data_IF_679288417795
#
_entry.id   IF_679288417795
#
_cell.length_a   1.000
_cell.length_b   1.000
_cell.length_c   1.000
_cell.angle_alpha   90.00
_cell.angle_beta   90.00
_cell.angle_gamma   90.00
#
_symmetry.space_group_name_H-M   'P 1'
#
loop_
_entity.id
_entity.type
_entity.pdbx_description
1 polymer ?
#
# COMPACT_ATOMS: atom_id res chain seq x y z
N UNK A 1 -44.93 -68.41 -24.32
CA UNK A 1 -43.97 -67.33 -25.14
C UNK A 1 -44.27 -66.39 -24.32
N UNK A 2 -43.04 -66.58 -22.99
CA UNK A 2 -42.83 -65.15 -22.27
C UNK A 2 -41.79 -64.49 -23.05
N UNK A 3 -42.28 -63.24 -23.08
CA UNK A 3 -41.39 -61.86 -23.77
C UNK A 3 -40.10 -61.50 -22.48
N UNK A 4 -39.05 -62.39 -22.51
CA UNK A 4 -38.09 -61.52 -21.51
C UNK A 4 -37.53 -60.22 -22.61
N UNK A 5 -38.74 -58.60 -21.57
CA UNK A 5 -37.61 -57.75 -22.45
C UNK A 5 -36.57 -57.32 -21.22
N UNK A 6 -35.41 -57.31 -21.37
CA UNK A 6 -34.15 -56.47 -20.24
C UNK A 6 -34.49 -55.22 -20.65
N UNK A 7 -34.99 -55.13 -18.76
CA UNK A 7 -34.73 -53.51 -18.46
C UNK A 7 -33.82 -52.91 -18.70
N UNK A 8 -33.21 -51.92 -19.20
CA UNK A 8 -32.27 -50.65 -19.77
C UNK A 8 -32.29 -50.50 -18.48
N UNK A 9 -31.09 -50.74 -17.83
CA UNK A 9 -31.10 -49.90 -15.96
C UNK A 9 -30.65 -48.20 -16.67
N UNK A 10 -31.25 -47.29 -15.84
CA UNK A 10 -30.57 -45.76 -16.70
C UNK A 10 -29.47 -45.64 -16.61
N UNK A 11 -28.88 -45.51 -17.58
CA UNK A 11 -27.42 -44.72 -17.83
C UNK A 11 -27.49 -43.41 -16.72
N UNK A 12 -26.42 -43.28 -16.18
CA UNK A 12 -26.14 -42.05 -14.67
C UNK A 12 -26.07 -40.89 -16.02
N UNK A 13 -27.31 -39.90 -15.71
CA UNK A 13 -27.09 -38.88 -16.45
C UNK A 13 -25.95 -38.17 -15.74
N UNK A 14 -24.64 -37.80 -16.62
CA UNK A 14 -23.71 -37.14 -15.85
C UNK A 14 -24.24 -35.38 -15.99
N UNK A 15 -24.43 -34.83 -14.53
CA UNK A 15 -25.10 -33.70 -14.43
C UNK A 15 -23.82 -32.89 -15.42
N UNK A 16 -24.60 -31.82 -15.75
CA UNK A 16 -23.54 -30.62 -16.51
C UNK A 16 -23.17 -30.45 -15.64
N UNK A 17 -23.31 -30.02 -14.00
CA UNK A 17 -22.29 -29.45 -13.45
C UNK A 17 -21.14 -30.67 -12.99
N UNK A 18 -21.56 -32.13 -13.23
CA UNK A 18 -19.87 -32.87 -13.30
C UNK A 18 -19.56 -32.86 -14.58
N UNK A 19 -19.94 -32.58 -15.89
CA UNK A 19 -19.49 -32.33 -16.64
C UNK A 19 -18.07 -31.19 -16.88
N UNK A 20 -18.67 -29.53 -16.50
CA UNK A 20 -18.03 -28.26 -16.62
C UNK A 20 -16.55 -29.05 -15.42
N UNK A 21 -17.33 -29.56 -14.28
CA UNK A 21 -16.00 -29.85 -13.13
C UNK A 21 -15.22 -30.84 -13.62
N UNK A 22 -15.12 -31.80 -14.32
CA UNK A 22 -14.71 -32.92 -15.44
C UNK A 22 -13.60 -31.81 -16.63
N UNK A 23 -14.41 -30.91 -17.20
CA UNK A 23 -13.54 -30.16 -18.16
C UNK A 23 -12.50 -29.01 -17.27
N UNK A 24 -13.13 -28.76 -16.39
CA UNK A 24 -12.18 -27.95 -15.93
C UNK A 24 -10.67 -28.62 -15.26
N UNK A 25 -10.87 -29.42 -14.51
CA UNK A 25 -9.98 -30.63 -13.58
C UNK A 25 -9.13 -30.97 -15.17
N UNK A 26 -9.44 -31.34 -16.04
CA UNK A 26 -8.50 -31.59 -17.12
C UNK A 26 -8.46 -30.70 -17.77
N UNK A 27 -8.33 -29.84 -17.87
CA UNK A 27 -8.02 -28.24 -18.30
C UNK A 27 -6.62 -28.09 -16.99
N UNK A 28 -7.35 -27.83 -15.95
CA UNK A 28 -6.37 -27.85 -15.04
C UNK A 28 -4.87 -28.62 -14.71
N UNK A 29 -5.01 -29.85 -15.17
CA UNK A 29 -4.11 -30.83 -15.39
C UNK A 29 -3.27 -30.71 -16.51
N UNK A 30 -3.72 -30.64 -17.46
CA UNK A 30 -2.87 -29.72 -18.77
C UNK A 30 -2.01 -29.01 -18.74
N UNK A 31 -2.37 -27.54 -17.54
CA UNK A 31 -1.92 -26.76 -17.29
C UNK A 31 -0.41 -26.69 -16.79
N UNK A 32 -0.48 -27.79 -15.02
CA UNK A 32 0.29 -28.18 -14.61
C UNK A 32 1.68 -28.97 -15.69
N UNK A 33 0.73 -30.07 -16.25
CA UNK A 33 2.12 -30.85 -17.17
C UNK A 33 2.73 -29.53 -18.45
N UNK A 34 1.75 -28.47 -18.70
CA UNK A 34 2.59 -27.65 -19.49
C UNK A 34 3.61 -26.89 -18.84
N UNK A 35 2.93 -26.54 -17.89
CA UNK A 35 3.85 -25.55 -16.62
C UNK A 35 5.43 -26.43 -16.38
N UNK A 36 4.99 -27.57 -16.32
CA UNK A 36 6.30 -27.98 -15.94
C UNK A 36 7.31 -28.38 -17.07
N UNK A 37 7.13 -28.99 -17.70
CA UNK A 37 7.77 -29.23 -19.31
C UNK A 37 7.59 -28.93 -20.14
N UNK A 38 6.76 -27.91 -20.78
CA UNK A 38 6.33 -27.42 -21.92
C UNK A 38 6.98 -25.73 -22.13
N UNK A 39 6.46 -25.14 -20.70
CA UNK A 39 6.76 -24.10 -20.75
C UNK A 39 8.28 -23.46 -20.74
N UNK A 40 8.32 -22.33 -21.17
CA UNK A 40 9.54 -21.21 -21.57
C UNK A 40 10.79 -21.36 -20.25
N UNK A 41 10.42 -21.63 -19.26
CA UNK A 41 11.14 -21.27 -17.83
C UNK A 41 11.86 -23.03 -17.63
N UNK A 42 11.19 -24.22 -18.57
CA UNK A 42 11.27 -25.59 -18.07
C UNK A 42 12.69 -26.02 -18.40
N UNK A 43 13.42 -25.15 -18.65
CA UNK A 43 15.36 -25.06 -18.90
C UNK A 43 15.83 -24.74 -17.32
N UNK A 44 15.14 -23.71 -16.92
CA UNK A 44 16.08 -23.91 -15.72
C UNK A 44 15.36 -25.18 -14.42
N UNK A 45 16.47 -25.27 -13.46
CA UNK A 45 16.15 -26.17 -12.54
C UNK A 45 15.16 -25.87 -11.38
N UNK A 46 14.57 -26.78 -10.73
CA UNK A 46 14.10 -26.40 -9.14
C UNK A 46 12.79 -27.32 -9.20
N UNK A 47 12.14 -27.06 -7.91
CA UNK A 47 11.16 -28.19 -7.51
C UNK A 47 9.87 -28.04 -8.59
N UNK A 48 9.68 -29.12 -9.03
CA UNK A 48 8.29 -29.16 -9.72
C UNK A 48 7.18 -28.51 -9.25
N UNK A 49 7.12 -28.80 -7.87
CA UNK A 49 5.86 -28.15 -7.75
C UNK A 49 5.63 -26.53 -7.67
N UNK A 50 7.02 -25.93 -7.82
CA UNK A 50 7.10 -24.39 -7.61
C UNK A 50 7.33 -23.95 -9.06
N UNK A 51 7.37 -25.22 -10.30
CA UNK A 51 6.64 -25.01 -11.75
C UNK A 51 5.59 -25.18 -11.78
N UNK A 52 4.93 -26.14 -11.48
CA UNK A 52 3.22 -26.03 -11.51
C UNK A 52 2.49 -25.55 -11.31
N UNK A 53 2.17 -24.30 -10.26
CA UNK A 53 1.51 -24.36 -9.69
C UNK A 53 2.08 -22.71 -9.09
N UNK A 54 1.53 -21.60 -8.77
CA UNK A 54 1.60 -21.06 -7.10
C UNK A 54 0.74 -21.11 -6.34
N UNK A 55 0.24 -22.10 -5.99
CA UNK A 55 -0.01 -22.35 -5.26
C UNK A 55 1.40 -23.15 -4.08
N UNK A 56 2.49 -23.09 -4.48
CA UNK A 56 3.62 -23.91 -3.82
C UNK A 56 4.46 -22.60 -3.20
N UNK A 57 4.01 -20.85 -3.80
CA UNK A 57 3.80 -19.82 -3.13
C UNK A 57 2.91 -19.37 -1.51
N UNK A 58 1.67 -19.59 -2.45
CA UNK A 58 0.80 -20.22 -1.59
C UNK A 58 0.54 -20.77 -0.32
N UNK A 59 1.51 -22.02 -0.20
CA UNK A 59 2.01 -23.08 0.86
C UNK A 59 2.73 -22.38 1.79
N UNK A 60 3.55 -21.77 1.25
CA UNK A 60 4.86 -21.14 2.25
C UNK A 60 4.37 -19.49 2.71
N UNK A 61 3.55 -19.01 2.20
CA UNK A 61 3.08 -17.72 2.50
C UNK A 61 1.60 -17.68 3.24
N UNK A 62 1.04 -18.83 3.23
CA UNK A 62 -0.24 -19.07 3.81
C UNK A 62 -0.09 -20.21 5.34
N UNK A 63 0.13 -21.58 4.83
CA UNK A 63 0.11 -22.61 5.75
C UNK A 63 1.66 -23.20 6.50
N UNK A 64 2.68 -22.47 6.32
CA UNK A 64 4.05 -23.32 6.94
C UNK A 64 4.84 -21.81 7.54
N UNK A 65 4.76 -22.49 9.13
CA UNK A 65 4.52 -21.85 10.46
C UNK A 65 3.60 -21.18 10.35
N UNK A 66 4.08 -19.28 10.98
CA UNK A 66 3.26 -18.19 11.04
C UNK A 66 2.62 -17.78 9.83
N UNK A 67 3.50 -17.90 8.30
CA UNK A 67 3.13 -17.53 7.39
C UNK A 67 4.18 -16.38 7.00
N UNK A 68 4.25 -16.13 5.40
CA UNK A 68 5.35 -15.59 4.87
C UNK A 68 6.57 -16.27 4.67
N UNK A 69 6.77 -17.24 4.98
CA UNK A 69 7.87 -17.91 4.71
C UNK A 69 8.53 -17.80 3.13
N UNK A 70 7.87 -17.72 1.98
CA UNK A 70 8.09 -17.73 0.43
C UNK A 70 8.99 -17.04 0.38
N UNK A 71 9.54 -16.08 0.97
CA UNK A 71 10.66 -14.82 0.44
C UNK A 71 12.19 -15.72 0.83
N UNK A 72 12.19 -16.11 2.64
CA UNK A 72 13.43 -17.35 2.71
C UNK A 72 13.42 -18.57 2.14
N UNK A 73 11.98 -19.26 1.41
CA UNK A 73 12.51 -20.34 0.59
C UNK A 73 12.58 -19.77 -0.71
N UNK A 74 12.76 -18.87 -1.16
CA UNK A 74 13.05 -18.67 -2.63
C UNK A 74 14.85 -18.21 -2.50
N UNK A 75 14.79 -17.62 -1.76
CA UNK A 75 16.95 -17.63 -1.31
C UNK A 75 17.20 -18.84 -1.13
N UNK A 76 16.72 -19.60 -0.03
CA UNK A 76 17.29 -21.24 -0.24
C UNK A 76 17.19 -22.31 -1.72
N UNK A 77 16.16 -21.34 -2.09
CA UNK A 77 16.17 -22.28 -3.78
C UNK A 77 17.14 -21.45 -4.77
N UNK A 78 17.07 -20.43 -4.58
CA UNK A 78 18.43 -20.21 -5.08
C UNK A 78 19.59 -20.75 -5.06
N UNK A 79 19.82 -20.28 -3.80
CA UNK A 79 21.47 -21.61 -2.81
C UNK A 79 21.76 -22.80 -3.68
N UNK A 80 20.41 -23.43 -3.75
CA UNK A 80 20.12 -24.84 -4.19
C UNK A 80 20.35 -24.75 -5.98
N UNK A 81 19.85 -23.94 -6.61
CA UNK A 81 19.31 -24.13 -7.81
C UNK A 81 20.28 -23.49 -8.97
N UNK A 82 20.77 -22.01 -8.28
CA UNK A 82 20.37 -20.52 -9.02
C UNK A 82 19.67 -20.29 -9.47
N UNK A 83 19.60 -19.83 -10.73
CA UNK A 83 18.22 -19.52 -10.97
C UNK A 83 16.72 -20.85 -11.14
N UNK A 84 16.04 -20.54 -10.60
CA UNK A 84 15.19 -21.37 -9.81
C UNK A 84 13.70 -21.27 -11.44
N UNK A 85 13.02 -22.00 -11.71
CA UNK A 85 11.81 -22.21 -12.28
C UNK A 85 10.59 -22.13 -11.57
N UNK A 86 10.31 -20.54 -11.38
CA UNK A 86 9.26 -20.06 -11.00
C UNK A 86 7.95 -19.22 -11.84
N UNK A 87 7.13 -19.50 -12.08
CA UNK A 87 6.33 -18.58 -13.02
C UNK A 87 6.28 -17.63 -12.36
N UNK A 88 6.84 -17.05 -10.97
CA UNK A 88 6.37 -15.90 -10.30
C UNK A 88 8.10 -14.93 -9.44
N UNK A 89 8.63 -15.62 -9.87
CA UNK A 89 10.15 -14.78 -9.37
C UNK A 89 10.82 -13.87 -10.51
N UNK A 90 11.09 -13.21 -10.47
CA UNK A 90 12.61 -12.63 -10.95
C UNK A 90 13.56 -13.32 -11.09
N UNK A 91 14.22 -13.76 -11.89
CA UNK A 91 15.49 -14.25 -11.93
C UNK A 91 16.46 -13.44 -11.05
N UNK A 92 17.88 -13.92 -10.17
CA UNK A 92 18.49 -12.91 -9.31
C UNK A 92 18.93 -11.62 -10.37
N UNK A 93 19.53 -10.58 -9.75
CA UNK A 93 20.05 -9.79 -10.17
C UNK A 93 21.22 -9.79 -11.09
N UNK A 94 22.01 -10.85 -10.48
CA UNK A 94 23.31 -10.78 -11.37
C UNK A 94 23.29 -12.01 -12.29
N UNK A 95 21.96 -12.58 -12.90
CA UNK A 95 21.77 -13.61 -13.83
C UNK A 95 22.44 -13.45 -15.19
N UNK A 96 22.77 -14.16 -15.86
CA UNK A 96 23.81 -14.02 -17.61
C UNK A 96 22.59 -13.78 -18.04
N UNK A 97 22.76 -12.98 -18.98
CA UNK A 97 21.24 -12.80 -20.05
C UNK A 97 20.06 -12.59 -19.58
N UNK A 98 19.55 -12.04 -18.52
CA UNK A 98 18.84 -11.28 -18.44
C UNK A 98 19.17 -9.65 -18.47
N UNK A 99 18.02 -8.81 -19.35
CA UNK A 99 18.38 -7.47 -19.51
C UNK A 99 18.68 -6.82 -18.32
N UNK A 100 19.92 -6.13 -18.24
CA UNK A 100 19.46 -4.88 -16.98
C UNK A 100 19.03 -3.75 -16.80
N UNK A 101 17.95 -3.90 -18.34
CA UNK A 101 16.61 -3.19 -18.18
C UNK A 101 15.31 -3.57 -17.48
N UNK A 102 15.48 -3.25 -16.60
CA UNK A 102 14.40 -3.28 -15.23
C UNK A 102 13.45 -2.32 -15.37
N UNK A 103 13.65 -1.38 -16.45
CA UNK A 103 13.20 -0.18 -16.90
C UNK A 103 12.22 -0.47 -17.63
N UNK A 104 11.88 -1.49 -18.30
CA UNK A 104 10.70 -1.89 -19.34
C UNK A 104 10.05 -2.92 -18.88
N UNK A 105 10.11 -3.42 -17.96
CA UNK A 105 9.08 -4.82 -17.29
C UNK A 105 7.90 -4.07 -16.56
N UNK A 106 6.82 -4.73 -16.87
CA UNK A 106 5.58 -4.46 -16.64
C UNK A 106 5.31 -5.10 -15.27
N UNK A 107 4.65 -4.38 -14.12
CA UNK A 107 4.64 -5.32 -12.59
C UNK A 107 3.55 -6.57 -13.25
N UNK A 108 4.05 -7.67 -11.98
CA UNK A 108 2.84 -8.55 -11.73
C UNK A 108 1.50 -8.84 -11.33
N UNK A 109 0.57 -8.70 -12.39
CA UNK A 109 -0.33 -8.28 -11.72
C UNK A 109 -0.98 -8.46 -10.82
N UNK A 110 -0.81 -10.44 -10.00
CA UNK A 110 -1.61 -10.16 -9.12
C UNK A 110 -0.48 -10.04 -7.65
N UNK A 111 0.69 -9.53 -8.14
CA UNK A 111 0.84 -8.89 -6.92
C UNK A 111 0.39 -7.17 -6.57
N UNK A 112 -0.34 -6.28 -7.78
CA UNK A 112 -0.36 -4.99 -7.47
C UNK A 112 -1.82 -4.61 -7.34
N UNK A 113 -2.35 -6.10 -8.07
CA UNK A 113 -4.10 -5.85 -7.82
C UNK A 113 -4.57 -6.25 -6.66
N UNK A 114 -4.18 -6.61 -5.53
CA UNK A 114 -4.24 -7.35 -4.19
C UNK A 114 -4.05 -5.68 -3.31
N UNK A 115 -3.92 -5.05 -3.75
CA UNK A 115 -3.46 -3.79 -2.98
C UNK A 115 -4.84 -2.93 -3.38
N UNK A 116 -5.89 -2.73 -4.60
CA UNK A 116 -6.93 -2.44 -4.83
C UNK A 116 -6.62 -0.80 -5.37
N UNK A 117 -5.60 -0.30 -5.16
CA UNK A 117 -4.88 0.65 -5.95
C UNK A 117 -4.18 0.70 -7.07
N UNK A 118 -5.01 -0.02 -8.20
CA UNK A 118 -4.37 0.22 -9.75
C UNK A 118 -4.75 1.38 -10.25
N UNK A 119 -5.28 2.42 -9.77
CA UNK A 119 -5.27 3.77 -10.23
C UNK A 119 -4.33 4.25 -10.30
N UNK A 120 -3.55 4.08 -8.82
CA UNK A 120 -2.38 4.91 -8.33
C UNK A 120 -0.87 4.26 -9.12
N UNK A 121 0.24 5.43 -8.65
CA UNK A 121 1.63 4.90 -9.03
C UNK A 121 1.48 3.36 -8.34
N UNK A 122 1.75 3.20 -7.66
CA UNK A 122 2.30 2.10 -6.65
C UNK A 122 1.37 0.56 -6.96
N UNK A 123 0.00 0.80 -7.66
CA UNK A 123 -0.74 -0.44 -8.42
C UNK A 123 -0.53 -0.32 -9.86
N UNK A 124 -0.25 0.56 -10.59
CA UNK A 124 0.07 0.97 -12.17
C UNK A 124 0.74 -0.62 -12.22
N UNK A 125 0.44 -1.08 -13.20
CA UNK A 125 0.82 -2.70 -13.90
C UNK A 125 1.78 -1.88 -15.24
N UNK A 126 0.99 -1.30 -15.56
CA UNK A 126 2.07 -0.95 -17.40
C UNK A 126 3.04 -0.42 -17.22
N UNK A 127 4.22 -0.16 -17.51
CA UNK A 127 5.35 0.53 -17.35
C UNK A 127 5.48 1.97 -17.82
N UNK A 128 5.02 2.01 -19.23
CA UNK A 128 4.58 3.41 -19.53
C UNK A 128 3.43 4.33 -19.30
N UNK A 129 2.42 3.74 -18.86
CA UNK A 129 1.50 4.32 -17.68
C UNK A 129 2.02 4.65 -16.49
N UNK A 130 2.84 3.67 -15.54
CA UNK A 130 3.52 4.12 -14.71
C UNK A 130 4.49 5.41 -14.52
N UNK A 131 5.23 5.78 -15.86
CA UNK A 131 5.81 6.27 -15.92
C UNK A 131 4.78 7.58 -16.37
N UNK A 132 4.27 7.48 -17.18
CA UNK A 132 3.47 8.94 -17.39
C UNK A 132 2.62 9.65 -15.73
N UNK A 133 2.17 8.48 -15.44
CA UNK A 133 1.50 9.29 -13.90
C UNK A 133 2.83 9.36 -12.72
N UNK A 134 3.66 8.88 -12.84
CA UNK A 134 4.79 9.39 -12.44
C UNK A 134 5.94 10.54 -12.25
N UNK A 135 5.88 10.92 -13.67
CA UNK A 135 6.38 12.29 -14.25
C UNK A 135 5.82 13.47 -13.27
N UNK A 136 4.20 12.98 -13.19
CA UNK A 136 3.23 14.46 -12.62
C UNK A 136 3.71 14.62 -11.14
N UNK A 137 3.95 13.59 -10.31
CA UNK A 137 3.96 13.36 -8.58
C UNK A 137 5.37 14.06 -8.43
N UNK A 138 6.43 13.44 -9.57
CA UNK A 138 7.91 13.66 -9.27
C UNK A 138 8.35 15.14 -8.73
N UNK A 139 7.94 15.97 -9.28
CA UNK A 139 7.58 17.35 -8.84
C UNK A 139 8.01 17.64 -7.32
N UNK A 140 6.78 16.79 -6.71
CA UNK A 140 6.35 17.39 -5.58
C UNK A 140 7.58 16.43 -4.44
N UNK A 141 8.49 15.50 -4.77
CA UNK A 141 8.95 14.71 -4.47
C UNK A 141 10.61 15.34 -4.36
N UNK A 142 10.85 16.29 -5.35
CA UNK A 142 12.13 17.08 -5.56
C UNK A 142 12.83 17.37 -4.11
N UNK A 143 13.77 17.37 -4.10
CA UNK A 143 14.78 18.01 -2.90
C UNK A 143 14.01 19.63 -2.76
N UNK A 144 14.05 20.40 -3.38
CA UNK A 144 12.84 21.64 -3.18
C UNK A 144 11.92 21.70 -2.45
N UNK A 145 10.81 20.79 -3.04
CA UNK A 145 9.64 20.47 -2.58
C UNK A 145 9.53 20.04 -1.14
N UNK A 146 10.39 19.20 -0.38
CA UNK A 146 10.82 18.29 0.41
C UNK A 146 11.09 18.93 1.64
N UNK A 147 12.31 19.66 1.53
CA UNK A 147 12.93 20.45 2.25
C UNK A 147 11.87 22.04 2.61
N UNK A 148 10.70 22.20 1.86
CA UNK A 148 9.72 23.13 2.31
C UNK A 148 9.06 22.41 3.60
N UNK A 149 9.05 21.24 3.24
CA UNK A 149 8.35 20.31 4.86
C UNK A 149 8.91 19.89 6.06
N UNK A 150 10.29 20.86 5.87
CA UNK A 150 11.04 21.22 7.18
C UNK A 150 10.62 21.09 8.41
N UNK A 151 9.79 22.81 8.11
CA UNK A 151 8.68 23.05 9.30
C UNK A 151 7.59 22.47 9.93
N UNK A 152 6.99 21.94 9.12
CA UNK A 152 5.85 20.87 9.46
C UNK A 152 6.34 19.35 9.79
N UNK A 153 7.76 18.94 9.81
CA UNK A 153 7.79 18.15 9.91
C UNK A 153 8.32 18.03 11.53
N UNK A 154 9.46 18.95 12.12
CA UNK A 154 9.65 19.77 12.36
C UNK A 154 8.97 20.03 13.67
N UNK A 155 7.74 20.22 13.68
CA UNK A 155 6.42 20.74 14.18
C UNK A 155 5.63 19.49 15.13
N UNK A 156 5.59 18.66 14.21
CA UNK A 156 4.84 16.83 14.23
C UNK A 156 5.88 16.39 14.95
N UNK A 157 7.22 16.55 14.89
CA UNK A 157 8.19 15.82 15.67
C UNK A 157 8.38 16.26 17.43
N UNK A 158 8.24 17.75 17.48
CA UNK A 158 7.75 18.11 18.62
C UNK A 158 6.52 18.14 19.27
N UNK A 159 5.71 17.95 18.92
CA UNK A 159 4.33 17.43 19.22
C UNK A 159 4.67 16.42 19.71
N UNK A 160 5.31 15.22 19.05
CA UNK A 160 5.40 13.66 19.42
C UNK A 160 6.22 13.68 20.69
N UNK A 161 7.75 14.27 21.01
CA UNK A 161 7.84 14.66 21.60
C UNK A 161 7.59 14.82 22.55
N UNK A 162 7.48 16.26 22.61
CA UNK A 162 6.00 16.42 23.92
C UNK A 162 5.00 15.17 24.97
N UNK A 163 4.43 15.00 23.86
CA UNK A 163 3.48 13.78 24.38
C UNK A 163 3.84 12.67 24.59
N UNK A 164 5.26 12.34 24.54
CA UNK A 164 5.98 10.94 24.82
C UNK A 164 6.37 11.55 26.42
N UNK A 165 6.90 12.95 26.32
CA UNK A 165 7.27 13.53 27.88
C UNK A 165 6.18 13.68 29.04
N UNK A 166 5.29 13.91 28.26
CA UNK A 166 4.06 13.57 29.30
C UNK A 166 3.86 12.08 30.04
N UNK A 167 3.95 11.39 29.05
CA UNK A 167 4.20 9.56 29.51
C UNK A 167 5.16 9.05 30.50
N UNK A 168 6.14 10.35 31.01
CA UNK A 168 7.07 9.53 31.72
C UNK A 168 7.17 8.38 32.62
N UNK A 169 7.90 7.51 32.90
CA UNK A 169 7.16 6.29 33.64
C UNK A 169 6.55 5.16 32.85
N UNK A 170 5.70 5.80 32.02
CA UNK A 170 5.27 4.62 31.84
C UNK A 170 5.71 3.40 29.86
N UNK A 171 5.32 2.21 29.85
CA UNK A 171 5.83 1.89 28.70
C UNK A 171 4.89 2.48 27.66
N UNK A 172 5.73 2.45 26.64
CA UNK A 172 4.74 3.50 25.35
C UNK A 172 5.28 2.88 23.78
N UNK A 173 4.21 2.39 23.15
CA UNK A 173 4.44 1.63 21.79
C UNK A 173 4.72 2.61 20.70
N UNK A 174 6.33 2.94 20.69
CA UNK A 174 6.66 3.75 19.86
C UNK A 174 6.05 3.74 18.32
N UNK A 175 6.05 2.26 17.91
CA UNK A 175 5.67 2.55 16.53
C UNK A 175 4.62 2.99 16.45
N UNK A 176 3.39 3.76 17.33
CA UNK A 176 2.38 3.69 16.98
C UNK A 176 2.66 5.52 17.15
N UNK A 177 3.42 5.87 17.78
CA UNK A 177 3.66 7.71 18.16
C UNK A 177 4.40 7.91 16.48
N UNK A 178 5.36 7.24 16.20
CA UNK A 178 5.85 6.90 14.87
C UNK A 178 4.93 7.42 13.61
N UNK A 179 4.58 6.28 13.75
CA UNK A 179 2.96 6.32 12.71
C UNK A 179 1.86 7.55 12.56
N UNK A 180 1.76 8.16 13.72
CA UNK A 180 0.82 8.79 14.02
C UNK A 180 1.59 10.39 13.56
N UNK A 181 2.87 10.43 13.71
CA UNK A 181 3.88 11.60 13.38
C UNK A 181 3.80 11.24 11.65
N UNK A 182 4.15 10.46 11.32
CA UNK A 182 3.74 9.90 9.27
C UNK A 182 2.20 10.42 8.93
N UNK A 183 2.05 9.89 9.44
CA UNK A 183 0.30 10.08 9.25
C UNK A 183 0.12 11.08 8.81
N UNK A 184 0.16 12.40 9.72
CA UNK A 184 0.37 13.73 10.06
C UNK A 184 1.07 14.50 9.37
N UNK A 185 2.32 14.56 9.24
CA UNK A 185 2.96 15.16 7.99
C UNK A 185 2.32 14.70 6.43
N UNK A 186 2.33 13.39 6.36
CA UNK A 186 1.60 13.11 4.97
C UNK A 186 0.33 13.70 4.48
N UNK A 187 -0.60 13.33 5.27
CA UNK A 187 -1.85 13.88 5.35
C UNK A 187 -2.00 15.28 5.19
N UNK A 188 -1.19 16.41 5.77
CA UNK A 188 -0.81 18.01 5.36
C UNK A 188 -0.12 18.01 4.20
N UNK A 189 0.97 17.62 4.15
CA UNK A 189 1.74 17.03 2.24
C UNK A 189 0.90 16.91 1.28
N UNK A 190 -0.12 15.94 1.17
CA UNK A 190 -1.02 15.45 0.50
C UNK A 190 -2.40 16.49 0.48
N UNK A 191 -2.80 16.62 1.06
CA UNK A 191 -4.47 17.69 1.05
C UNK A 191 -4.44 18.80 1.41
N UNK A 192 -3.27 19.25 2.60
CA UNK A 192 -3.14 20.45 3.22
C UNK A 192 -4.14 20.62 4.34
N UNK A 193 -4.08 19.45 4.92
CA UNK A 193 -4.90 19.10 6.51
C UNK A 193 -4.05 17.85 6.57
N UNK A 194 -4.20 18.53 8.55
CA UNK A 194 -3.85 17.22 8.79
C UNK A 194 -4.57 16.62 9.54
N UNK A 195 -4.14 14.93 9.84
CA UNK A 195 -4.96 13.76 10.24
C UNK A 195 -5.33 14.22 11.76
N UNK A 196 -4.47 14.99 12.46
CA UNK A 196 -3.96 14.96 13.90
C UNK A 196 -4.24 13.65 14.86
N UNK A 197 -3.36 13.15 14.39
CA UNK A 197 -3.67 11.74 14.88
C UNK A 197 -2.61 11.87 15.96
N UNK A 198 -1.85 12.69 16.24
CA UNK A 198 -0.83 13.05 16.90
C UNK A 198 -1.73 13.60 18.44
N UNK A 199 -2.90 14.06 18.17
CA UNK A 199 -3.97 14.61 19.33
C UNK A 199 -4.60 13.44 20.38
N UNK A 200 -4.62 12.40 19.11
CA UNK A 200 -4.85 10.75 20.38
C UNK A 200 -3.97 11.01 21.37
N UNK A 201 -4.55 10.70 23.19
CA UNK A 201 -2.91 10.22 23.66
C UNK A 201 -2.75 9.10 23.76
N UNK A 202 -3.01 8.01 22.83
CA UNK A 202 -2.85 6.27 22.34
C UNK A 202 -2.30 6.94 21.35
N UNK A 203 -2.53 7.74 20.34
CA UNK A 203 -1.69 8.18 19.31
C UNK A 203 -2.22 6.80 18.09
N UNK A 204 -3.55 7.14 18.11
CA UNK A 204 -4.34 6.24 17.37
C UNK A 204 -4.24 5.19 16.52
N UNK A 205 -4.04 4.27 17.37
CA UNK A 205 -2.94 2.67 17.03
C UNK A 205 -3.96 1.98 16.07
N UNK A 206 -5.66 2.31 16.08
CA UNK A 206 -5.73 1.77 15.08
C UNK A 206 -5.89 1.90 13.48
N UNK A 207 -5.20 2.49 13.08
CA UNK A 207 -3.96 2.95 11.99
C UNK A 207 -2.92 1.66 11.48
N UNK A 208 -2.23 1.55 12.88
CA UNK A 208 -1.68 0.46 13.13
C UNK A 208 -2.14 -0.88 12.86
N UNK A 209 -2.84 -1.13 13.52
CA UNK A 209 -3.88 -2.51 13.56
C UNK A 209 -4.87 -2.52 12.22
N UNK A 210 -5.30 -1.97 11.50
CA UNK A 210 -5.66 -1.89 10.18
C UNK A 210 -4.96 -2.33 9.39
N UNK A 211 -3.85 -1.70 9.10
CA UNK A 211 -2.50 -2.50 8.22
C UNK A 211 -2.16 -3.02 8.45
N UNK A 212 -2.11 -3.68 9.56
CA UNK A 212 -1.28 -5.59 10.17
C UNK A 212 -2.37 -6.27 9.49
N UNK A 213 -3.58 -5.86 9.70
CA UNK A 213 -4.96 -7.00 9.69
C UNK A 213 -4.61 -6.73 8.00
N UNK A 214 -4.64 -5.99 7.59
CA UNK A 214 -4.22 -5.84 6.36
C UNK A 214 -3.56 -6.39 5.28
N UNK A 215 -2.17 -6.74 6.17
CA UNK A 215 -0.97 -7.06 5.41
C UNK A 215 -1.08 -8.49 5.69
N UNK A 216 -2.01 -9.22 6.96
CA UNK A 216 -2.08 -10.62 7.52
C UNK A 216 -2.97 -11.11 6.00
N UNK A 217 -3.79 -10.75 5.39
CA UNK A 217 -4.52 -11.41 4.42
C UNK A 217 -4.19 -11.00 2.98
N UNK A 218 -3.05 -10.27 2.36
CA UNK A 218 -2.31 -10.35 1.34
C UNK A 218 -1.93 -11.37 0.91
N UNK A 219 -1.04 -12.48 1.60
CA UNK A 219 -0.98 -13.71 0.76
C UNK A 219 -2.07 -14.76 0.42
N UNK A 220 -3.33 -14.67 1.23
CA UNK A 220 -4.29 -15.42 0.39
C UNK A 220 -5.03 -14.45 -0.20
N UNK A 221 -5.35 -12.89 -0.40
CA UNK A 221 -5.93 -12.48 -1.40
C UNK A 221 -5.23 -12.76 -3.01
N UNK A 222 -3.63 -12.73 -2.73
CA UNK A 222 -2.89 -13.22 -4.05
C UNK A 222 -3.25 -14.39 -4.82
N UNK A 223 -3.58 -15.41 -3.74
CA UNK A 223 -3.97 -16.76 -4.62
C UNK A 223 -5.35 -16.73 -5.12
N UNK A 224 -6.43 -15.24 -5.42
CA UNK A 224 -7.68 -15.30 -5.74
C UNK A 224 -7.85 -13.84 -6.38
N UNK A 225 -7.68 -14.24 -7.79
CA UNK A 225 -7.87 -13.42 -8.44
C UNK A 225 -9.34 -12.84 -8.46
N UNK A 226 -9.32 -11.47 -8.30
CA UNK A 226 -10.96 -10.72 -8.37
C UNK A 226 -10.95 -10.18 -7.15
N UNK A 227 -10.72 -11.15 -5.90
CA UNK A 227 -10.98 -11.14 -4.35
C UNK A 227 -11.12 -10.00 -4.24
N UNK A 228 -10.28 -8.55 -4.21
CA UNK A 228 -10.41 -6.78 -3.83
C UNK A 228 -11.54 -6.19 -4.76
N UNK A 229 -11.29 -6.54 -5.71
CA UNK A 229 -13.09 -6.41 -6.67
C UNK A 229 -13.53 -6.68 -5.87
N UNK A 230 -14.44 -8.06 -5.78
CA UNK A 230 -15.38 -8.39 -4.89
C UNK A 230 -15.61 -7.69 -4.02
N UNK A 231 -14.87 -7.98 -2.97
CA UNK A 231 -14.56 -6.98 -1.59
C UNK A 231 -14.87 -5.46 -1.89
N UNK A 232 -14.72 -4.59 -2.35
CA UNK A 232 -15.40 -3.31 -3.49
C UNK A 232 -16.26 -2.98 -3.32
N UNK A 233 -16.88 -4.06 -4.30
CA UNK A 233 -18.24 -4.25 -4.79
C UNK A 233 -19.10 -4.54 -3.65
N UNK A 234 -18.86 -5.17 -2.46
CA UNK A 234 -19.77 -5.41 -1.49
C UNK A 234 -19.90 -4.26 -0.82
N UNK A 235 -21.61 -4.56 -0.25
CA UNK A 235 -21.68 -3.32 1.06
C UNK A 235 -20.73 -3.77 2.10
N UNK A 236 -20.52 -2.28 2.83
CA UNK A 236 -19.72 -2.23 4.10
C UNK A 236 -20.14 -2.92 5.27
N UNK A 237 -21.59 -2.99 5.20
CA UNK A 237 -21.89 -3.98 6.09
C UNK A 237 -21.76 -5.35 6.17
N UNK A 238 -21.75 -5.98 4.91
CA UNK A 238 -22.12 -7.06 4.78
C UNK A 238 -20.02 -7.56 5.20
N UNK A 239 -19.32 -6.92 4.29
CA UNK A 239 -17.91 -7.07 4.72
C UNK A 239 -17.74 -6.55 6.23
N UNK A 240 -18.28 -5.85 6.92
CA UNK A 240 -18.12 -6.12 8.10
C UNK A 240 -18.15 -7.41 9.00
N UNK A 241 -19.29 -8.11 8.64
CA UNK A 241 -19.62 -9.60 9.05
C UNK A 241 -18.60 -10.15 8.73
N UNK A 242 -18.15 -10.19 7.82
CA UNK A 242 -17.07 -11.29 6.95
C UNK A 242 -15.74 -11.22 7.49
N UNK A 243 -14.99 -9.70 7.86
CA UNK A 243 -13.97 -9.28 8.09
C UNK A 243 -14.30 -7.60 8.28
N UNK A 244 -14.52 -7.69 9.62
CA UNK A 244 -14.17 -6.07 10.60
C UNK A 244 -12.53 -5.29 10.18
N UNK A 245 -11.80 -5.95 9.74
CA UNK A 245 -10.38 -5.31 9.90
C UNK A 245 -10.58 -4.26 8.29
N UNK A 246 -11.12 -5.44 6.98
CA UNK A 246 -11.44 -5.12 5.84
C UNK A 246 -12.40 -4.06 5.45
N UNK A 247 -13.08 -4.27 6.36
CA UNK A 247 -14.29 -2.83 6.16
C UNK A 247 -13.87 -1.84 7.35
N UNK A 248 -13.21 -1.35 7.99
CA UNK A 248 -12.28 -0.83 8.37
C UNK A 248 -11.62 0.45 7.20
N UNK A 249 -10.67 -0.36 6.61
CA UNK A 249 -10.10 -0.21 5.31
C UNK A 249 -10.74 0.02 4.63
N UNK A 250 -11.77 0.03 3.79
CA UNK A 250 -12.64 0.21 3.35
C UNK A 250 -13.52 1.69 3.61
N UNK A 251 -13.81 1.85 5.00
CA UNK A 251 -14.09 2.95 5.41
C UNK A 251 -12.64 4.10 5.51
N UNK A 252 -12.11 3.95 5.87
CA UNK A 252 -11.32 4.36 5.07
C UNK A 252 -10.59 5.44 3.85
N UNK A 253 -10.91 4.45 3.15
CA UNK A 253 -10.81 4.26 1.52
C UNK A 253 -12.14 5.52 1.37
N UNK A 254 -13.28 5.17 1.98
CA UNK A 254 -14.40 6.36 1.57
C UNK A 254 -14.01 7.53 2.37
N UNK A 255 -13.45 7.57 3.51
CA UNK A 255 -13.16 8.84 4.02
C UNK A 255 -11.82 9.59 3.36
N UNK A 256 -11.19 9.04 2.88
CA UNK A 256 -10.08 9.60 1.77
C UNK A 256 -10.54 10.10 0.56
N UNK A 257 -11.85 9.40 0.13
CA UNK A 257 -12.62 10.09 -0.82
C UNK A 257 -12.93 10.83 -0.90
N UNK A 258 -14.16 11.32 0.43
CA UNK A 258 -14.80 12.70 0.77
C UNK A 258 -13.84 13.83 0.49
N UNK A 259 -12.73 13.67 1.29
CA UNK A 259 -11.39 14.59 1.30
C UNK A 259 -11.42 14.78 -0.20
N UNK A 260 -11.04 14.32 -1.10
CA UNK A 260 -10.75 14.36 -2.57
C UNK A 260 -11.81 15.09 -3.05
N UNK A 261 -12.67 14.68 -3.00
CA UNK A 261 -14.28 15.24 -3.58
C UNK A 261 -14.23 16.75 -2.68
N UNK A 262 -14.25 16.97 -1.93
CA UNK A 262 -14.03 18.29 -0.97
C UNK A 262 -13.18 19.32 -1.72
N UNK A 263 -11.94 18.72 -2.34
CA UNK A 263 -10.55 19.56 -2.67
C UNK A 263 -11.15 19.58 -4.15
N UNK A 264 -11.48 19.06 -4.77
CA UNK A 264 -12.27 18.96 -6.22
C UNK A 264 -13.47 19.92 -6.20
N UNK A 265 -14.49 20.04 -5.55
CA UNK A 265 -15.63 21.02 -5.58
C UNK A 265 -14.78 22.56 -5.08
N UNK A 266 -13.85 22.52 -3.94
CA UNK A 266 -13.48 23.79 -3.65
C UNK A 266 -12.63 24.53 -5.08
N UNK A 267 -12.01 23.64 -5.82
CA UNK A 267 -10.96 23.85 -6.92
C UNK A 267 -12.31 24.78 -8.33
N UNK A 268 -13.24 24.05 -8.29
CA UNK A 268 -14.31 23.67 -8.93
C UNK A 268 -14.94 25.02 -9.14
N UNK A 269 -15.24 25.83 -8.23
CA UNK A 269 -16.35 27.20 -7.47
C UNK A 269 -15.21 28.03 -7.37
N UNK A 270 -13.63 27.62 -7.19
CA UNK A 270 -13.01 28.87 -7.25
C UNK A 270 -12.70 29.31 -9.09
N UNK A 271 -12.40 28.52 -9.88
CA UNK A 271 -12.45 28.12 -11.59
C UNK A 271 -14.18 27.97 -12.03
N UNK A 272 -14.92 29.01 -12.12
CA UNK A 272 -15.95 28.64 -12.94
C UNK A 272 -15.96 28.40 -14.41
N UNK A 273 -14.98 28.88 -15.30
CA UNK A 273 -14.42 28.32 -16.70
C UNK A 273 -14.41 27.62 -17.22
N UNK A 274 -14.38 26.66 -16.41
CA UNK A 274 -14.39 25.17 -16.96
C UNK A 274 -15.94 24.08 -16.15
N UNK A 275 -17.06 25.08 -15.96
CA UNK A 275 -18.12 24.71 -15.70
C UNK A 275 -19.33 24.93 -15.88
N UNK A 276 -19.74 24.57 -17.32
CA UNK A 276 -20.81 24.98 -18.10
C UNK A 276 -21.33 22.84 -18.47
N UNK A 277 -21.81 22.51 -17.41
CA UNK A 277 -22.69 21.39 -17.47
C UNK A 277 -23.90 21.33 -16.40
N UNK A 278 -24.57 21.83 -15.69
CA UNK A 278 -25.80 21.72 -14.76
C UNK A 278 -26.52 20.50 -13.82
N UNK A 279 -26.47 20.50 -12.55
CA UNK A 279 -27.20 20.07 -11.69
C UNK A 279 -27.10 19.99 -9.81
N UNK A 280 -28.43 21.54 -9.53
CA UNK A 280 -28.03 21.53 -7.97
C UNK A 280 -28.33 19.82 -7.89
N UNK A 281 -27.96 19.25 -6.91
CA UNK A 281 -28.69 18.39 -6.04
C UNK A 281 -28.10 18.01 -4.49
N UNK A 282 -29.19 18.98 -3.91
CA UNK A 282 -28.93 18.79 -2.40
C UNK A 282 -28.42 17.66 -1.92
N UNK A 283 -27.02 17.40 -1.00
CA UNK A 283 -26.87 16.15 -0.61
C UNK A 283 -27.49 15.98 0.67
N UNK A 284 -28.61 15.11 1.14
CA UNK A 284 -28.52 15.15 2.60
C UNK A 284 -27.61 14.04 3.09
N UNK A 285 -26.93 14.41 3.97
CA UNK A 285 -25.78 14.23 5.09
C UNK A 285 -26.56 13.09 5.96
N UNK A 286 -26.55 11.77 5.52
CA UNK A 286 -26.99 10.70 6.89
C UNK A 286 -25.31 10.46 7.31
N UNK A 287 -26.00 11.04 9.03
CA UNK A 287 -24.90 10.86 9.88
C UNK A 287 -24.32 9.16 9.97
N UNK A 288 -23.37 9.41 9.46
CA UNK A 288 -22.27 7.72 10.00
C UNK A 288 -21.89 8.65 11.01
N UNK A 289 -22.15 7.57 12.08
CA UNK A 289 -20.75 7.99 13.09
C UNK A 289 -19.12 7.90 12.83
N UNK A 290 -18.57 9.67 13.16
CA UNK A 290 -17.53 8.90 12.87
C UNK A 290 -16.43 9.15 13.87
N UNK A 291 -15.51 8.22 14.07
CA UNK A 291 -15.14 7.55 15.57
C UNK A 291 -13.54 8.06 14.99
N UNK A 292 -13.17 9.58 13.96
CA UNK A 292 -12.36 10.11 13.85
C UNK A 292 -12.52 11.63 14.51
N UNK A 293 -12.23 12.36 15.30
CA UNK A 293 -12.33 13.40 15.46
C UNK A 293 -12.78 14.45 14.32
N UNK A 294 -13.64 15.42 14.47
CA UNK A 294 -14.42 16.22 13.40
C UNK A 294 -12.62 17.59 12.76
N UNK A 295 -12.25 17.04 12.15
CA UNK A 295 -11.19 17.84 11.80
C UNK A 295 -11.61 19.24 12.08
N UNK A 296 -10.67 20.40 12.48
CA UNK A 296 -11.15 21.93 12.72
C UNK A 296 -11.13 22.49 11.47
N UNK A 297 -11.42 23.40 11.31
CA UNK A 297 -12.02 24.12 10.29
C UNK A 297 -10.25 24.55 9.36
N UNK A 298 -10.77 25.21 8.32
CA UNK A 298 -9.31 25.17 7.28
C UNK A 298 -8.79 26.21 8.31
N UNK A 299 -7.59 26.73 8.91
CA UNK A 299 -6.20 27.38 9.01
C UNK A 299 -5.46 27.66 7.70
N UNK A 300 -5.32 28.32 7.33
CA UNK A 300 -4.98 28.50 5.76
C UNK A 300 -4.38 27.88 5.43
N UNK A 301 -5.25 27.25 3.97
CA UNK A 301 -4.97 26.41 3.67
C UNK A 301 -3.63 26.15 2.39
N UNK A 302 -1.98 25.73 2.56
CA UNK A 302 -1.12 25.94 1.95
C UNK A 302 -1.68 25.47 0.29
N UNK A 303 -1.43 26.91 -0.24
CA UNK A 303 -1.35 26.52 -1.71
C UNK A 303 -0.62 25.50 -2.43
N UNK A 304 -0.54 24.51 -1.99
CA UNK A 304 1.15 23.73 -2.42
C UNK A 304 0.56 22.40 -2.25
N UNK A 305 -0.56 21.87 -1.49
CA UNK A 305 -0.90 20.31 -1.63
C UNK A 305 -0.74 19.74 -2.65
N UNK A 306 0.02 18.36 -2.39
CA UNK A 306 0.23 17.36 -4.03
C UNK A 306 -1.45 17.69 -4.54
N UNK A 307 -2.63 17.30 -3.91
CA UNK A 307 -3.90 17.23 -4.88
C UNK A 307 -4.21 18.65 -5.26
N UNK A 308 -4.06 19.93 -4.41
CA UNK A 308 -4.49 20.82 -4.85
C UNK A 308 -3.78 21.32 -6.74
N UNK A 309 -2.31 20.76 -6.62
CA UNK A 309 -1.50 21.30 -7.46
C UNK A 309 -1.66 20.38 -8.86
N UNK A 310 -2.02 19.17 -8.69
CA UNK A 310 -2.71 17.49 -9.48
C UNK A 310 -3.93 18.68 -10.40
N UNK A 311 -4.89 19.32 -9.50
CA UNK A 311 -5.87 19.84 -10.19
C UNK A 311 -5.43 20.94 -10.74
N UNK A 312 -5.03 21.87 -10.56
CA UNK A 312 -4.59 23.04 -11.54
C UNK A 312 -3.54 22.71 -12.43
N UNK A 313 -3.04 21.28 -12.91
CA UNK A 313 -2.36 20.90 -14.18
C UNK A 313 -3.49 20.48 -15.40
N UNK A 314 -3.44 21.20 -16.26
CA UNK A 314 -3.78 21.45 -17.29
C UNK A 314 -3.86 20.26 -18.31
N UNK A 315 -3.39 19.40 -18.16
CA UNK A 315 -3.09 17.98 -18.82
C UNK A 315 -4.40 17.17 -17.80
N UNK A 316 -5.09 17.34 -16.70
CA UNK A 316 -5.88 16.80 -16.22
C UNK A 316 -7.38 17.26 -16.75
N UNK A 317 -7.47 18.71 -16.57
CA UNK A 317 -8.58 19.57 -17.21
C UNK A 317 -9.44 19.24 -18.66
N UNK A 318 -9.85 17.31 -18.82
CA UNK A 318 -10.72 17.34 -19.74
C UNK A 318 -12.23 17.04 -19.21
N UNK A 319 -13.21 17.67 -20.06
CA UNK A 319 -14.37 18.08 -19.45
C UNK A 319 -15.21 16.60 -20.01
N UNK A 320 -15.40 15.80 -19.21
CA UNK A 320 -16.57 15.01 -19.44
C UNK A 320 -16.79 14.81 -18.35
N UNK A 321 -18.30 13.98 -17.60
CA UNK A 321 -18.29 13.44 -16.60
C UNK A 321 -17.88 11.86 -15.84
N UNK A 322 -17.77 11.22 -17.02
CA UNK A 322 -16.64 10.58 -16.81
C UNK A 322 -15.44 10.29 -16.65
N UNK A 323 -14.69 11.39 -16.91
CA UNK A 323 -13.11 11.83 -16.51
C UNK A 323 -13.29 12.04 -15.12
N UNK A 324 -14.31 13.08 -14.77
CA UNK A 324 -14.57 13.80 -13.21
C UNK A 324 -14.64 12.47 -12.44
N UNK A 325 -15.30 11.43 -12.58
CA UNK A 325 -15.50 10.06 -11.96
C UNK A 325 -13.93 9.44 -11.66
N UNK A 326 -13.46 9.29 -13.07
CA UNK A 326 -12.25 8.67 -12.82
C UNK A 326 -11.10 9.41 -11.93
N UNK A 327 -11.28 10.75 -12.40
CA UNK A 327 -10.10 11.51 -11.75
C UNK A 327 -10.30 11.69 -10.51
N UNK A 328 -11.29 11.29 -9.69
CA UNK A 328 -12.13 11.59 -8.19
C UNK A 328 -11.51 10.30 -7.74
N UNK A 329 -11.48 8.71 -8.49
CA UNK A 329 -11.25 7.66 -7.79
C UNK A 329 -9.66 7.55 -7.90
N UNK A 330 -8.97 8.07 -9.35
CA UNK A 330 -7.22 8.00 -9.22
C UNK A 330 -6.84 8.67 -8.20
N UNK A 331 -6.96 9.97 -7.70
CA UNK A 331 -6.63 10.66 -6.99
C UNK A 331 -7.12 10.08 -5.36
N UNK A 332 -8.14 9.45 -5.38
CA UNK A 332 -8.32 8.77 -3.89
C UNK A 332 -7.22 7.84 -3.67
N UNK A 333 -6.96 6.60 -4.84
CA UNK A 333 -5.83 5.74 -4.99
C UNK A 333 -4.32 5.94 -4.59
N UNK A 334 -4.32 7.29 -5.53
CA UNK A 334 -3.12 7.62 -4.69
C UNK A 334 -3.04 8.33 -3.78
N UNK A 335 -3.69 8.88 -3.12
CA UNK A 335 -3.95 9.58 -1.40
C UNK A 335 -4.01 8.01 -1.13
N UNK A 336 -4.75 7.10 -0.92
CA UNK A 336 -4.48 6.26 -0.33
C UNK A 336 -3.10 5.78 -0.42
N UNK A 337 -2.51 5.36 -1.23
CA UNK A 337 -1.16 4.69 -1.49
C UNK A 337 -0.03 5.64 -0.63
N UNK A 338 -0.15 6.90 -1.34
CA UNK A 338 0.59 7.70 -0.47
C UNK A 338 0.89 7.78 1.25
N UNK A 339 -0.25 7.81 1.70
CA UNK A 339 -0.14 7.50 3.16
C UNK A 339 0.01 6.28 4.26
N UNK A 340 -0.88 5.04 3.53
CA UNK A 340 -0.17 4.22 3.77
C UNK A 340 0.97 3.63 3.16
N UNK A 341 1.35 4.02 2.39
CA UNK A 341 2.80 3.46 1.50
C UNK A 341 4.12 4.10 2.88
N UNK A 342 3.83 5.69 2.82
CA UNK A 342 4.90 6.04 3.54
C UNK A 342 4.72 5.91 5.00
N UNK A 343 3.44 6.00 6.04
CA UNK A 343 3.57 5.56 7.27
C UNK A 343 3.77 4.46 7.60
N UNK A 344 3.43 2.95 6.77
CA UNK A 344 4.28 1.43 7.48
C UNK A 344 6.04 1.62 7.11
N UNK A 345 6.26 1.71 5.93
CA UNK A 345 7.70 1.74 5.67
C UNK A 345 8.58 2.55 6.43
N UNK A 346 8.23 3.86 6.58
CA UNK A 346 9.43 5.03 7.51
C UNK A 346 9.00 4.51 9.14
N UNK A 347 7.84 4.24 9.52
CA UNK A 347 7.61 3.89 10.64
C UNK A 347 8.44 2.61 11.18
N UNK A 348 8.59 1.31 10.45
CA UNK A 348 9.14 0.28 10.46
C UNK A 348 10.51 0.51 10.77
N UNK A 349 11.03 1.18 9.36
CA UNK A 349 12.72 1.67 9.38
C UNK A 349 13.19 2.28 10.59
N UNK A 350 12.19 3.65 11.23
CA UNK A 350 12.46 4.54 12.30
C UNK A 350 12.60 3.31 13.67
N UNK A 351 11.57 2.31 13.73
CA UNK A 351 11.23 1.86 15.11
C UNK A 351 12.60 0.76 15.28
N UNK A 352 12.55 -0.05 13.89
CA UNK A 352 13.99 -0.60 13.61
C UNK A 352 15.16 0.07 14.16
N UNK A 353 15.75 1.37 13.56
CA UNK A 353 16.78 1.82 13.51
C UNK A 353 17.24 2.22 15.07
N UNK A 354 15.92 2.65 15.83
CA UNK A 354 15.73 3.35 17.36
C UNK A 354 16.02 2.27 18.61
N UNK A 355 15.64 1.14 17.73
CA UNK A 355 15.32 -0.27 18.70
C UNK A 355 17.27 -0.74 18.77
N UNK A 356 18.03 -0.77 17.73
CA UNK A 356 19.27 -0.84 17.10
C UNK A 356 20.28 0.19 18.05
N UNK A 357 19.90 0.98 17.80
CA UNK A 357 20.89 2.39 18.62
C UNK A 357 20.56 2.37 20.01
N UNK A 358 19.51 2.29 20.67
CA UNK A 358 19.22 1.61 22.16
C UNK A 358 20.13 0.49 22.40
N UNK A 359 20.13 -0.64 22.01
CA UNK A 359 19.95 -1.98 22.07
C UNK A 359 21.44 -1.33 22.02
N UNK A 360 22.27 -1.16 21.39
CA UNK A 360 23.49 -0.77 21.21
C UNK A 360 24.13 -0.14 22.10
N UNK A 361 24.76 0.02 22.93
CA UNK A 361 25.20 1.40 23.96
C UNK A 361 26.67 2.24 23.44
N UNK A 362 27.55 1.22 22.65
CA UNK A 362 28.32 2.02 21.80
C UNK A 362 28.08 3.59 21.05
N UNK A 363 27.25 2.45 20.24
CA UNK A 363 26.12 3.17 19.04
C UNK A 363 25.62 4.34 19.91
N UNK A 364 24.71 4.23 20.59
CA UNK A 364 23.83 5.16 21.02
C UNK A 364 24.99 6.29 22.02
N UNK A 365 25.58 5.89 22.79
CA UNK A 365 26.79 7.00 23.56
C UNK A 365 27.11 7.87 22.55
N UNK A 366 27.85 7.52 21.51
CA UNK A 366 28.16 7.91 20.24
C UNK A 366 27.74 9.34 19.46
N UNK A 367 26.52 8.67 18.86
CA UNK A 367 25.28 9.16 18.73
C UNK A 367 25.13 10.50 19.28
N UNK A 368 24.63 9.83 20.65
CA UNK A 368 23.66 11.05 21.63
C UNK A 368 25.22 12.09 21.67
N UNK A 369 26.55 11.64 21.76
CA UNK A 369 27.42 13.09 22.35
C UNK A 369 27.66 13.79 20.86
N UNK A 370 27.37 13.37 19.82
CA UNK A 370 27.44 13.94 18.53
C UNK A 370 26.05 14.66 18.67
N UNK A 371 25.03 14.53 18.47
CA UNK A 371 23.84 15.10 18.91
C UNK A 371 23.64 16.08 19.88
N UNK A 372 24.58 16.01 20.96
CA UNK A 372 24.41 16.85 22.17
C UNK A 372 25.28 18.17 21.56
N UNK A 373 26.27 17.66 21.07
CA UNK A 373 27.51 19.14 20.05
C UNK A 373 26.28 19.82 19.63
N UNK A 374 25.62 19.35 18.61
CA UNK A 374 25.03 19.93 17.46
C UNK A 374 23.87 21.01 17.49
N UNK A 375 23.39 19.99 19.23
CA UNK A 375 22.30 20.64 19.40
C UNK A 375 22.30 20.94 20.99
N UNK A 376 22.60 22.21 21.18
CA UNK A 376 23.07 22.55 22.55
C UNK A 376 22.19 22.67 23.39
N UNK A 377 20.98 22.80 23.18
CA UNK A 377 19.73 23.08 23.98
C UNK A 377 18.78 21.96 23.33
N UNK A 378 18.85 21.16 24.40
CA UNK A 378 17.47 19.99 24.16
C UNK A 378 16.39 20.30 23.19
N UNK A 379 15.81 21.63 23.52
CA UNK A 379 14.11 22.09 23.23
C UNK A 379 14.59 22.88 21.65
N UNK A 380 15.76 23.32 21.26
CA UNK A 380 16.65 23.68 20.06
C UNK A 380 16.14 22.76 18.82
N UNK A 381 15.20 22.51 17.72
CA UNK A 381 15.24 22.17 16.31
C UNK A 381 16.26 22.67 15.25
N UNK A 382 16.88 21.63 15.13
CA UNK A 382 17.48 22.71 13.93
C UNK A 382 17.67 21.64 12.77
N UNK A 383 17.82 23.01 11.42
CA UNK A 383 17.79 22.77 10.13
C UNK A 383 18.43 21.28 9.91
N UNK A 384 17.85 20.72 9.28
CA UNK A 384 18.25 19.37 8.71
C UNK A 384 19.26 19.22 7.69
N UNK A 385 19.86 20.53 7.27
CA UNK A 385 20.96 20.34 6.41
C UNK A 385 22.99 20.46 7.80
N UNK A 386 22.62 20.89 9.18
CA UNK A 386 23.07 20.96 10.23
C UNK A 386 23.19 19.19 10.42
N UNK A 387 22.19 18.56 10.30
CA UNK A 387 21.80 17.22 10.65
C UNK A 387 22.29 16.04 9.41
N UNK A 388 22.10 16.43 8.07
CA UNK A 388 22.53 15.95 6.94
C UNK A 388 24.82 15.96 6.96
N UNK A 389 25.00 17.01 7.72
CA UNK A 389 26.47 17.26 7.76
C UNK A 389 27.29 16.83 9.10
N UNK A 390 26.27 15.92 10.10
CA UNK A 390 26.84 15.04 10.92
C UNK A 390 27.84 14.13 10.57
N UNK A 391 28.87 13.64 10.55
CA UNK A 391 30.11 12.64 10.46
C UNK A 391 28.85 11.36 10.50
N UNK A 392 28.71 11.14 11.69
CA UNK A 392 28.14 9.26 12.17
C UNK A 392 26.54 9.60 12.00
N UNK A 393 25.86 10.21 12.44
CA UNK A 393 24.08 10.00 11.98
C UNK A 393 24.18 9.68 10.71
N UNK A 394 24.42 9.98 9.50
CA UNK A 394 23.90 9.57 8.11
C UNK A 394 24.56 8.22 7.63
N UNK A 395 25.97 7.64 8.03
CA UNK A 395 26.01 6.85 8.10
C UNK A 395 26.06 5.28 8.94
N UNK A 396 25.44 5.68 9.92
CA UNK A 396 24.48 4.65 10.71
C UNK A 396 23.07 4.37 10.41
N UNK A 397 22.37 5.86 9.77
CA UNK A 397 20.94 5.40 9.20
C UNK A 397 20.81 4.54 8.14
N UNK A 398 21.89 4.26 7.82
CA UNK A 398 21.97 3.47 6.48
C UNK A 398 22.33 2.32 6.31
N UNK A 399 23.67 1.78 7.33
CA UNK A 399 23.98 0.14 8.17
C UNK A 399 22.20 -0.37 9.15
#
# INVERSE_FOLDING_TARGET
MDNIVPSIAPMPTLSIASLVLLSFLVWYIQRLIYNIYFHRLAKFPGPKLAAASRWYEGYYDNLVADGGQYMYKVDRLHEEYGCVQTPAIPAPPDSPGLPLAQDLLDKVPYMVDVFGTTLAIFGTEKHDLHRSRRMVLNPFFSKRSVTRLESVIQDKVRQMCDSISEKKGQTIELRHALIATIVDVTTEYSFGRCANTLDDPDFSPEWDQMMRGVSEIVPLARQFPGIVQIAQATPIPVIRILNPILARYLEFEQLVRRHVIEIYSQHTELHPANSQSHTKTGTNTSSIPSEFPPSEKPTQTPAHSIFQQILNNPTTSSSTSSDKSELISRMTQEALSIISAASETTSSMLVTTIYHILANSDIHERLRAELMEAIPRPDDMVEWRVLEGLPYLPERGRE
#
